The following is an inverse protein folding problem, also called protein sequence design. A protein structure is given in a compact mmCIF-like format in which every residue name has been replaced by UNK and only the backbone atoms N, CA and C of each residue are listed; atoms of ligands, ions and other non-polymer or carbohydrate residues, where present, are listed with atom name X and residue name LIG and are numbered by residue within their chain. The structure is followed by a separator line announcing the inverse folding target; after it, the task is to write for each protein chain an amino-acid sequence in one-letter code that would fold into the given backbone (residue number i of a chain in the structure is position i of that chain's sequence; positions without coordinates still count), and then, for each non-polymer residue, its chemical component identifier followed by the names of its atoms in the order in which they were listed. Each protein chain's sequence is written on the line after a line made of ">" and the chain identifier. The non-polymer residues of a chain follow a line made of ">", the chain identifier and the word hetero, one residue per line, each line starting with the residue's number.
data_IF_851565308836
#
_entry.id   IF_851565308836
#
_cell.length_a   1.000
_cell.length_b   1.000
_cell.length_c   1.000
_cell.angle_alpha   90.00
_cell.angle_beta   90.00
_cell.angle_gamma   90.00
#
_symmetry.space_group_name_H-M   'P 1'
#
loop_
_entity.id
_entity.type
_entity.pdbx_description
1 polymer ?
#
# COMPACT_ATOMS: atom_id res chain seq x y z
N UNK A 1 -11.28 -12.85 -3.44
CA UNK A 1 -10.68 -11.12 -3.70
C UNK A 1 -10.15 -10.69 -2.00
N UNK A 2 -9.25 -10.31 -2.29
CA UNK A 2 -8.19 -9.70 -0.87
C UNK A 2 -8.78 -8.87 -0.45
N UNK A 3 -9.30 -8.32 1.06
CA UNK A 3 -9.70 -6.91 1.30
C UNK A 3 -8.93 -6.26 2.41
N UNK A 4 -8.91 -5.05 2.44
CA UNK A 4 -8.35 -4.62 3.74
C UNK A 4 -8.64 -5.18 5.00
N UNK A 5 -10.23 -6.13 5.16
CA UNK A 5 -10.76 -6.71 6.20
C UNK A 5 -9.57 -7.90 6.58
N UNK A 6 -8.65 -8.54 5.98
CA UNK A 6 -7.59 -9.19 6.73
C UNK A 6 -6.46 -8.36 7.53
N UNK A 7 -6.44 -7.01 7.57
CA UNK A 7 -5.49 -6.28 8.41
C UNK A 7 -5.99 -4.99 9.18
N UNK A 8 -7.58 -5.57 9.83
CA UNK A 8 -8.44 -4.84 10.38
C UNK A 8 -7.96 -4.59 11.95
N UNK A 9 -7.04 -5.96 12.22
CA UNK A 9 -6.73 -5.77 14.02
C UNK A 9 -5.48 -5.25 14.11
N UNK A 10 -4.61 -4.93 12.81
CA UNK A 10 -2.93 -4.16 12.88
C UNK A 10 -3.15 -3.05 13.03
N UNK A 11 -2.46 -2.41 14.29
CA UNK A 11 -2.07 -1.21 13.91
C UNK A 11 -1.13 -0.37 13.09
N UNK A 12 -2.06 0.44 12.50
CA UNK A 12 -1.09 1.41 11.36
C UNK A 12 -0.17 2.24 11.39
N UNK A 13 0.20 2.53 12.56
CA UNK A 13 0.73 3.58 13.16
C UNK A 13 2.46 2.31 13.43
N UNK A 14 2.29 1.04 13.97
CA UNK A 14 3.29 0.40 14.02
C UNK A 14 4.13 -0.08 12.92
N UNK A 15 3.11 -0.44 11.70
CA UNK A 15 2.69 -1.46 10.52
C UNK A 15 3.38 -0.67 9.24
N UNK A 16 2.54 0.76 8.95
CA UNK A 16 2.80 1.40 7.67
C UNK A 16 4.24 1.75 6.85
N UNK A 17 4.90 1.92 7.87
CA UNK A 17 6.66 2.04 7.16
C UNK A 17 6.89 0.72 6.92
N UNK A 18 7.06 -0.33 7.09
CA UNK A 18 7.65 -1.68 7.43
C UNK A 18 6.52 -2.16 5.99
N UNK A 19 4.95 -1.89 5.54
CA UNK A 19 4.09 -2.19 4.86
C UNK A 19 4.56 -1.48 3.29
N UNK A 20 4.74 -0.16 3.48
CA UNK A 20 5.59 0.65 2.31
C UNK A 20 6.86 -0.43 1.66
N UNK A 21 7.54 -0.37 2.05
CA UNK A 21 8.75 -1.19 1.89
C UNK A 21 8.08 -2.11 1.22
N UNK A 22 7.53 -3.28 1.77
CA UNK A 22 7.09 -4.38 1.34
C UNK A 22 5.95 -4.02 -0.06
N UNK A 23 5.27 -3.30 -0.41
CA UNK A 23 4.40 -2.69 -1.36
C UNK A 23 5.28 -2.43 -2.02
N UNK A 24 6.62 -1.97 -2.09
CA UNK A 24 7.54 -1.44 -3.18
C UNK A 24 8.41 -2.83 -3.65
N UNK A 25 8.42 -3.42 -2.62
CA UNK A 25 8.95 -4.51 -3.27
C UNK A 25 8.30 -5.77 -4.13
N UNK A 26 7.05 -5.83 -3.30
CA UNK A 26 6.07 -6.55 -3.71
C UNK A 26 5.34 -6.38 -5.70
N UNK A 27 5.46 -4.68 -5.79
CA UNK A 27 5.19 -4.02 -7.02
C UNK A 27 6.37 -4.15 -7.97
N UNK A 28 7.54 -4.46 -7.66
CA UNK A 28 8.86 -4.32 -8.36
C UNK A 28 9.05 -5.83 -8.43
N UNK A 29 8.18 -6.74 -8.10
CA UNK A 29 8.54 -8.09 -8.50
C UNK A 29 7.08 -8.60 -9.38
N UNK A 30 5.97 -7.97 -9.30
CA UNK A 30 4.87 -8.22 -10.10
C UNK A 30 5.43 -7.67 -11.52
N UNK A 31 6.32 -6.43 -11.65
CA UNK A 31 6.65 -6.04 -12.92
C UNK A 31 7.72 -6.90 -13.49
N UNK A 32 8.53 -7.65 -12.55
CA UNK A 32 9.70 -8.14 -13.18
C UNK A 32 8.44 -9.93 -13.44
N UNK A 33 7.73 -10.33 -12.96
CA UNK A 33 6.60 -11.43 -13.49
C UNK A 33 5.84 -11.15 -14.61
N UNK A 34 5.58 -10.36 -14.60
CA UNK A 34 4.95 -9.72 -16.13
C UNK A 34 6.22 -9.88 -17.33
N UNK A 35 7.26 -9.32 -17.00
CA UNK A 35 8.64 -9.15 -18.42
C UNK A 35 8.96 -10.43 -18.22
N UNK A 36 9.18 -11.48 -17.61
CA UNK A 36 9.36 -12.69 -17.87
C UNK A 36 8.29 -13.56 -18.82
N UNK A 37 8.96 -13.67 -19.73
CA UNK A 37 8.09 -14.82 -20.30
C UNK A 37 8.38 -16.22 -20.60
N UNK A 38 9.55 -16.56 -20.09
CA UNK A 38 10.13 -17.74 -20.11
C UNK A 38 9.78 -18.55 -18.72
N UNK A 39 9.26 -18.43 -17.85
CA UNK A 39 8.51 -18.46 -16.95
C UNK A 39 7.97 -19.74 -16.08
N UNK A 40 7.97 -21.04 -17.53
CA UNK A 40 7.51 -22.20 -17.04
C UNK A 40 6.05 -22.74 -16.88
N UNK A 41 5.19 -21.74 -16.48
CA UNK A 41 3.56 -22.00 -16.20
C UNK A 41 3.45 -20.63 -17.21
N UNK A 42 2.26 -20.90 -18.13
CA UNK A 42 1.64 -20.56 -19.00
C UNK A 42 0.92 -19.06 -18.54
N UNK A 43 1.59 -17.48 -19.95
CA UNK A 43 1.10 -16.80 -19.40
C UNK A 43 0.01 -16.08 -19.06
N UNK A 44 -1.24 -16.80 -18.97
CA UNK A 44 -2.72 -16.37 -18.29
C UNK A 44 -2.42 -16.76 -16.89
N UNK A 45 -1.96 -18.25 -16.65
CA UNK A 45 -1.72 -17.77 -15.26
C UNK A 45 -0.64 -17.52 -14.41
N UNK A 46 -0.03 -16.25 -15.21
CA UNK A 46 1.22 -15.47 -14.74
C UNK A 46 0.20 -14.46 -14.72
N UNK A 47 -0.63 -13.90 -15.30
CA UNK A 47 -1.18 -12.61 -15.25
C UNK A 47 -2.25 -12.81 -13.94
N UNK A 48 -2.81 -13.86 -14.04
CA UNK A 48 -3.93 -14.36 -12.95
C UNK A 48 -2.89 -13.80 -11.27
N UNK A 49 -2.06 -14.65 -11.59
CA UNK A 49 -0.98 -14.72 -9.89
C UNK A 49 -0.55 -13.08 -9.60
N UNK A 50 -0.13 -12.43 -10.95
CA UNK A 50 0.26 -10.94 -10.67
C UNK A 50 -1.36 -10.13 -10.45
N UNK A 51 -2.12 -10.08 -11.04
CA UNK A 51 -3.45 -9.75 -10.43
C UNK A 51 -3.69 -10.15 -8.91
N UNK A 52 -3.72 -11.19 -8.55
CA UNK A 52 -3.81 -11.73 -7.20
C UNK A 52 -2.91 -10.66 -6.00
N UNK A 53 -1.61 -10.39 -6.62
CA UNK A 53 -0.76 -9.83 -5.85
C UNK A 53 -1.23 -8.33 -5.73
N UNK A 54 -1.60 -7.57 -6.60
CA UNK A 54 -1.78 -6.48 -6.61
C UNK A 54 -3.21 -5.93 -5.62
N UNK A 55 -3.85 -6.71 -5.73
CA UNK A 55 -4.93 -7.49 -4.48
C UNK A 55 -4.53 -6.97 -3.06
N UNK A 56 -3.25 -7.39 -3.36
CA UNK A 56 -2.34 -7.67 -1.92
C UNK A 56 -2.01 -6.64 -1.21
N UNK A 57 -1.64 -5.41 -2.29
CA UNK A 57 -1.21 -4.26 -2.44
C UNK A 57 -1.65 -3.63 -1.87
N UNK A 58 -3.12 -3.85 -2.79
CA UNK A 58 -4.24 -2.50 -2.59
C UNK A 58 -4.81 -2.70 -0.85
N UNK A 59 -4.27 -4.04 -0.65
CA UNK A 59 -5.18 -4.23 0.94
C UNK A 59 -3.62 -3.14 1.91
N UNK A 60 -2.66 -3.55 1.75
CA UNK A 60 -1.70 -3.09 2.47
C UNK A 60 -1.63 -1.58 2.27
N UNK A 61 -1.26 -1.43 1.12
CA UNK A 61 -1.73 0.22 1.02
C UNK A 61 -2.72 1.01 1.82
N UNK A 62 -3.79 0.22 2.34
CA UNK A 62 -4.50 0.99 2.81
C UNK A 62 -4.35 1.30 4.02
N UNK A 63 -3.47 0.71 4.99
CA UNK A 63 -2.76 0.36 6.44
C UNK A 63 -1.68 1.36 6.13
N UNK A 64 -1.05 1.89 4.85
CA UNK A 64 0.42 2.79 4.77
C UNK A 64 -0.71 4.49 4.78
N UNK A 65 -2.13 4.19 4.31
CA UNK A 65 -2.78 5.47 4.27
C UNK A 65 -3.23 5.72 5.89
N UNK A 66 -3.78 4.96 6.24
CA UNK A 66 -4.05 5.28 7.67
C UNK A 66 -2.96 5.81 8.67
N UNK A 67 -1.78 5.02 8.57
CA UNK A 67 -1.32 5.43 9.51
C UNK A 67 -0.09 6.52 9.22
N UNK A 68 -0.21 7.18 7.38
CA UNK A 68 0.29 8.09 7.32
C UNK A 68 -0.82 9.48 7.56
N UNK A 69 -2.04 9.20 7.98
CA UNK A 69 -3.36 10.03 7.77
C UNK A 69 -3.08 10.39 9.38
N UNK A 70 -3.17 9.16 10.08
CA UNK A 70 -2.55 9.39 11.62
C UNK A 70 -1.38 10.41 12.14
N UNK A 71 -0.14 9.46 11.52
CA UNK A 71 1.18 10.75 11.74
C UNK A 71 1.14 12.07 11.07
N UNK A 72 0.28 12.46 10.11
CA UNK A 72 -0.15 13.97 9.54
C UNK A 72 -1.26 14.91 10.94
N UNK A 73 -1.66 13.79 11.13
CA UNK A 73 -2.81 14.77 12.69
C UNK A 73 -1.89 14.65 13.83
N UNK A 74 -1.26 13.81 14.22
CA UNK A 74 -0.02 13.92 15.54
C UNK A 74 0.65 15.17 15.02
N UNK A 75 1.24 15.49 13.54
CA UNK A 75 1.91 16.11 13.63
C UNK A 75 1.28 17.94 13.45
N UNK A 76 -0.28 18.04 12.97
CA UNK A 76 -0.85 19.53 12.76
C UNK A 76 -0.41 19.84 11.01
N UNK A 77 -0.33 18.77 10.11
CA UNK A 77 -0.06 18.95 8.66
C UNK A 77 -0.98 18.41 7.99
N UNK A 78 -0.77 19.01 6.80
CA UNK A 78 -2.03 18.98 5.89
C UNK A 78 -3.41 19.46 5.91
N UNK A 79 -4.23 18.69 6.12
CA UNK A 79 -5.54 18.80 6.85
C UNK A 79 -5.88 19.36 7.77
N UNK A 80 -4.92 18.85 8.51
CA UNK A 80 -4.70 18.84 10.27
C UNK A 80 -4.13 20.11 10.31
N UNK A 81 -3.54 20.98 9.50
CA UNK A 81 -2.60 22.49 10.18
C UNK A 81 -4.02 24.00 10.63
N UNK A 82 -3.40 24.05 11.61
CA UNK A 82 -4.06 25.20 12.15
C UNK A 82 -4.05 26.21 10.89
N UNK A 83 -5.58 26.83 10.85
CA UNK A 83 -6.21 27.91 9.86
C UNK A 83 -4.74 28.91 10.42
N UNK A 84 -4.16 29.44 9.39
CA UNK A 84 -3.36 30.53 9.13
C UNK A 84 -4.30 31.78 9.46
N UNK A 85 -3.82 32.48 10.44
CA UNK A 85 -4.80 33.65 10.46
C UNK A 85 -4.40 34.72 9.62
N UNK A 86 -6.03 35.10 9.02
CA UNK A 86 -6.08 36.26 8.05
C UNK A 86 -5.16 37.42 8.81
N UNK A 87 -4.51 37.77 7.63
CA UNK A 87 -3.09 38.77 7.69
C UNK A 87 -4.58 40.18 7.87
N UNK A 88 -4.43 40.61 9.28
CA UNK A 88 -5.01 41.99 9.79
C UNK A 88 -4.48 43.14 8.46
#
# INVERSE_FOLDING_TARGET
>A
MIDYDIFKDLDPEKHCVSFAYAVGNLAKVGRLALENDDGGIGSEHKEAAVASLFEVIEAMMCVVIDGSEDFERQLKKGPWAPEKPAAA
#
